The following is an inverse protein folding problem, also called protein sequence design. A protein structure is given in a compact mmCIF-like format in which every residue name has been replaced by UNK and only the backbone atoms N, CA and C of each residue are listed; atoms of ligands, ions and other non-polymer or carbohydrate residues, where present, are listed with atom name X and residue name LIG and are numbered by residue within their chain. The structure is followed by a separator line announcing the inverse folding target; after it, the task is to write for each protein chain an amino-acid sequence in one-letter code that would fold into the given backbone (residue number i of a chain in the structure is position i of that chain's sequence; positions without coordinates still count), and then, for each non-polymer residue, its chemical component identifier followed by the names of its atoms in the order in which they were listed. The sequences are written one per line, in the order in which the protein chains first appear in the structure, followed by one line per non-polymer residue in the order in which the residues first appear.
data_IF_096326508090
#
_entry.id   IF_096326508090
#
_cell.length_a   1.000
_cell.length_b   1.000
_cell.length_c   1.000
_cell.angle_alpha   90.00
_cell.angle_beta   90.00
_cell.angle_gamma   90.00
#
_symmetry.space_group_name_H-M   'P 1'
#
loop_
_entity.id
_entity.type
_entity.pdbx_description
1 polymer ?
#
# COMPACT_ATOMS: atom_id res chain seq x y z
N UNK A 1 45.00 -15.44 -11.74
CA UNK A 1 45.82 -15.75 -10.39
C UNK A 1 45.53 -16.22 -9.77
N UNK A 2 46.12 -18.11 -9.71
CA UNK A 2 45.63 -19.23 -8.42
C UNK A 2 46.65 -18.13 -7.00
N UNK A 3 45.99 -19.51 -5.61
CA UNK A 3 46.76 -20.06 -4.60
C UNK A 3 45.51 -20.19 -3.70
N UNK A 4 44.68 -21.55 -3.37
CA UNK A 4 45.31 -22.78 -2.77
C UNK A 4 45.98 -21.78 -1.26
N UNK A 5 45.60 -23.21 -0.76
CA UNK A 5 46.29 -23.96 0.85
C UNK A 5 45.58 -23.71 2.37
N UNK A 6 45.44 -24.52 3.18
CA UNK A 6 46.01 -25.49 3.45
C UNK A 6 45.23 -26.20 4.71
N UNK A 7 44.58 -27.55 5.05
CA UNK A 7 44.39 -28.20 5.73
C UNK A 7 45.40 -28.25 6.94
N UNK A 8 45.19 -28.41 8.93
CA UNK A 8 45.57 -28.47 9.38
C UNK A 8 44.88 -29.45 10.01
N UNK A 9 45.75 -31.38 10.18
CA UNK A 9 45.29 -32.13 11.19
C UNK A 9 45.79 -32.00 12.21
N UNK A 10 45.39 -31.61 13.70
CA UNK A 10 45.92 -32.47 15.14
C UNK A 10 45.10 -33.55 15.47
N UNK A 11 45.87 -34.72 15.47
CA UNK A 11 45.46 -36.36 16.48
C UNK A 11 46.20 -35.49 18.00
N UNK A 12 45.29 -35.98 18.65
CA UNK A 12 45.64 -36.16 20.51
C UNK A 12 45.90 -37.57 20.84
N UNK A 13 46.60 -38.04 20.68
CA UNK A 13 47.34 -39.44 21.55
C UNK A 13 46.82 -39.71 23.02
N UNK A 14 46.48 -41.21 22.92
CA UNK A 14 46.05 -41.51 24.13
C UNK A 14 47.10 -42.22 24.96
N UNK A 15 47.04 -41.62 26.41
CA UNK A 15 48.07 -42.25 27.46
C UNK A 15 47.37 -43.43 28.25
N UNK A 16 47.32 -44.50 28.10
CA UNK A 16 46.95 -45.72 29.49
C UNK A 16 48.32 -46.27 30.36
N UNK A 17 47.50 -45.52 31.52
CA UNK A 17 48.43 -46.11 32.88
C UNK A 17 47.56 -47.27 33.98
N UNK A 18 47.96 -48.25 33.45
CA UNK A 18 47.83 -49.56 34.29
C UNK A 18 48.40 -49.35 35.43
N UNK A 19 47.67 -49.27 36.88
CA UNK A 19 48.02 -49.33 37.64
C UNK A 19 46.72 -51.17 38.93
N UNK A 20 47.81 -51.97 38.65
CA UNK A 20 47.84 -53.10 39.32
C UNK A 20 47.35 -53.12 40.72
N UNK A 21 46.47 -53.50 41.61
CA UNK A 21 46.27 -53.07 43.02
C UNK A 21 45.35 -54.22 43.81
N UNK A 22 45.91 -55.32 44.45
CA UNK A 22 45.77 -56.93 45.53
C UNK A 22 43.82 -57.06 44.98
N UNK A 23 43.84 -57.65 45.10
CA UNK A 23 42.48 -58.69 45.46
C UNK A 23 42.48 -58.92 47.24
N UNK A 24 41.30 -58.84 47.57
CA UNK A 24 40.49 -59.68 48.98
C UNK A 24 39.43 -59.52 48.58
N UNK A 25 38.67 -60.77 49.63
CA UNK A 25 37.67 -62.09 48.81
C UNK A 25 36.70 -61.22 49.30
N UNK A 26 35.25 -61.54 48.22
CA UNK A 26 33.80 -60.33 48.09
C UNK A 26 33.27 -61.76 49.06
N UNK A 27 32.71 -60.68 50.19
CA UNK A 27 31.56 -61.24 51.00
C UNK A 27 30.12 -61.58 50.02
N UNK A 28 29.28 -62.55 50.08
CA UNK A 28 28.58 -63.15 49.45
C UNK A 28 27.28 -61.31 49.78
N UNK A 29 26.34 -60.90 48.20
CA UNK A 29 25.46 -60.70 48.53
C UNK A 29 24.20 -60.81 48.64
N UNK A 30 23.56 -59.78 49.96
CA UNK A 30 22.15 -59.71 50.45
C UNK A 30 21.41 -60.00 48.93
N UNK A 31 19.96 -60.53 49.19
CA UNK A 31 19.41 -60.33 47.71
C UNK A 31 18.59 -59.01 47.70
N UNK A 32 19.02 -58.23 47.24
CA UNK A 32 18.31 -56.82 46.79
C UNK A 32 17.13 -56.77 45.86
N UNK A 33 15.92 -56.66 47.08
CA UNK A 33 14.70 -56.05 46.03
C UNK A 33 14.57 -55.36 44.63
N UNK A 34 13.93 -55.60 43.61
CA UNK A 34 14.24 -55.03 42.94
C UNK A 34 13.53 -53.49 42.88
N UNK A 35 13.84 -52.37 42.81
CA UNK A 35 13.35 -50.97 43.05
C UNK A 35 11.90 -51.04 42.25
N UNK A 36 10.83 -50.06 42.74
CA UNK A 36 9.72 -50.39 42.10
C UNK A 36 9.89 -49.52 40.53
N UNK A 37 8.99 -50.32 39.57
CA UNK A 37 9.24 -49.83 38.59
C UNK A 37 8.57 -48.16 38.26
N UNK A 38 9.39 -47.08 38.07
CA UNK A 38 9.20 -46.13 37.58
C UNK A 38 7.38 -45.73 36.78
N UNK A 39 6.49 -45.49 37.40
CA UNK A 39 5.50 -45.15 36.31
C UNK A 39 5.81 -44.74 35.19
N UNK A 40 5.38 -45.29 34.19
CA UNK A 40 5.51 -44.26 32.78
C UNK A 40 4.74 -43.33 32.68
N UNK A 41 5.54 -42.33 33.18
CA UNK A 41 5.07 -40.94 32.32
C UNK A 41 4.43 -40.87 31.37
N UNK A 42 3.21 -40.52 30.75
CA UNK A 42 2.14 -40.53 30.44
C UNK A 42 2.68 -39.43 29.27
N UNK A 43 2.81 -40.26 28.08
CA UNK A 43 2.68 -38.76 26.90
C UNK A 43 1.81 -38.22 26.93
N UNK A 44 2.24 -36.75 26.49
CA UNK A 44 0.83 -36.24 26.86
C UNK A 44 0.52 -36.56 25.61
N UNK A 45 -0.54 -36.44 25.14
CA UNK A 45 -1.99 -36.88 24.16
C UNK A 45 -1.60 -35.43 23.33
N UNK A 46 -1.25 -35.82 22.05
CA UNK A 46 -1.14 -34.28 21.36
C UNK A 46 -2.43 -33.53 21.49
N UNK A 47 -2.23 -32.20 21.64
CA UNK A 47 -3.35 -31.81 21.53
C UNK A 47 -4.12 -31.70 20.18
N UNK A 48 -5.30 -31.56 20.10
CA UNK A 48 -6.37 -32.13 18.60
C UNK A 48 -5.90 -30.95 17.93
N UNK A 49 -5.37 -30.87 16.65
CA UNK A 49 -5.31 -30.03 15.91
C UNK A 49 -6.14 -29.03 15.33
N UNK A 50 -6.16 -27.44 15.47
CA UNK A 50 -7.53 -26.71 15.48
C UNK A 50 -8.34 -27.52 13.64
N UNK A 51 -9.63 -27.12 13.89
CA UNK A 51 -10.63 -27.43 13.28
C UNK A 51 -10.48 -26.46 11.70
N UNK A 52 -10.46 -27.03 10.71
CA UNK A 52 -10.11 -25.78 9.86
C UNK A 52 -11.79 -25.76 9.17
N UNK A 53 -11.98 -23.72 8.82
CA UNK A 53 -13.22 -23.93 8.14
C UNK A 53 -13.05 -23.89 6.78
N UNK A 54 -14.27 -22.90 6.56
CA UNK A 54 -13.80 -22.37 4.83
C UNK A 54 -13.01 -21.47 5.24
N UNK A 55 -12.41 -21.72 3.21
CA UNK A 55 -11.16 -21.26 2.80
C UNK A 55 -12.21 -19.55 2.24
N UNK A 56 -11.61 -18.47 2.77
CA UNK A 56 -11.63 -17.21 2.40
C UNK A 56 -10.95 -17.13 1.34
N UNK A 57 -11.40 -16.51 0.02
CA UNK A 57 -10.72 -15.91 -1.11
C UNK A 57 -10.84 -14.41 -1.58
N UNK A 58 -9.75 -13.69 -1.41
CA UNK A 58 -9.55 -12.19 -1.74
C UNK A 58 -9.12 -12.09 -3.25
N UNK A 59 -9.54 -11.62 -3.97
CA UNK A 59 -9.48 -10.98 -5.14
C UNK A 59 -8.40 -9.87 -5.65
N UNK A 60 -7.23 -10.09 -5.98
CA UNK A 60 -6.49 -9.02 -5.91
C UNK A 60 -5.74 -8.39 -7.02
N UNK A 61 -6.24 -6.97 -7.12
CA UNK A 61 -5.84 -6.94 -9.33
C UNK A 61 -5.07 -5.68 -9.35
N UNK A 62 -3.99 -5.37 -8.78
CA UNK A 62 -2.84 -3.96 -9.39
C UNK A 62 -2.69 -4.32 -10.53
N UNK A 63 -2.00 -2.76 -10.86
CA UNK A 63 -2.26 -2.60 -12.23
C UNK A 63 -0.43 -3.03 -12.24
N UNK A 64 0.34 -4.20 -12.66
CA UNK A 64 1.13 -4.52 -12.08
C UNK A 64 2.06 -4.07 -13.51
N UNK A 65 1.04 -4.33 -14.75
CA UNK A 65 2.31 -4.04 -16.07
C UNK A 65 1.26 -2.63 -16.65
N UNK A 66 1.93 -2.32 -17.87
CA UNK A 66 1.07 -0.61 -18.51
C UNK A 66 1.70 0.38 -17.44
N UNK A 67 0.41 1.36 -17.81
CA UNK A 67 1.38 2.83 -17.68
C UNK A 67 0.65 2.46 -16.16
N UNK A 68 0.08 1.91 -15.47
CA UNK A 68 0.16 1.86 -13.74
C UNK A 68 1.45 0.97 -13.39
N UNK A 69 2.35 0.58 -13.44
CA UNK A 69 3.13 -0.49 -12.81
C UNK A 69 3.93 0.15 -11.89
N UNK A 70 4.08 1.44 -11.88
CA UNK A 70 4.93 2.27 -10.81
C UNK A 70 4.12 2.39 -9.35
N UNK A 71 2.72 1.88 -9.79
CA UNK A 71 2.08 2.01 -8.80
C UNK A 71 1.20 0.74 -8.15
N UNK A 72 1.39 -0.13 -9.28
CA UNK A 72 0.98 -1.16 -8.89
C UNK A 72 1.90 -2.80 -8.40
N UNK A 73 2.83 -2.42 -8.80
CA UNK A 73 4.00 -3.08 -8.13
C UNK A 73 3.97 -3.22 -7.12
N UNK A 74 4.69 -1.99 -6.05
CA UNK A 74 4.22 -1.78 -4.81
C UNK A 74 3.34 -2.53 -4.22
N UNK A 75 1.63 -2.71 -4.60
CA UNK A 75 1.00 -2.89 -4.17
C UNK A 75 1.03 -4.46 -4.23
N UNK A 76 1.29 -4.86 -5.10
CA UNK A 76 1.67 -6.64 -5.21
C UNK A 76 2.67 -6.79 -4.47
N UNK A 77 3.77 -6.33 -4.04
CA UNK A 77 5.03 -6.90 -3.16
C UNK A 77 4.08 -7.04 -1.68
N UNK A 78 3.04 -5.93 -1.21
CA UNK A 78 2.49 -5.88 -0.19
C UNK A 78 1.64 -7.01 0.07
N UNK A 79 0.90 -7.54 -1.11
CA UNK A 79 0.22 -8.70 -1.41
C UNK A 79 0.95 -10.03 -1.14
N UNK A 80 2.05 -10.03 -1.56
CA UNK A 80 2.78 -10.88 -1.27
C UNK A 80 3.42 -11.30 0.03
N UNK A 81 3.76 -10.21 0.35
CA UNK A 81 3.61 -9.97 2.35
C UNK A 81 3.11 -10.97 2.92
N UNK A 82 1.92 -9.82 2.81
CA UNK A 82 0.53 -10.92 3.44
C UNK A 82 0.23 -11.83 3.30
N UNK A 83 1.29 -12.61 2.21
CA UNK A 83 0.23 -14.60 1.85
C UNK A 83 1.52 -15.01 2.89
N UNK A 84 2.55 -14.82 3.09
CA UNK A 84 3.77 -15.05 3.60
C UNK A 84 3.38 -15.01 5.44
N UNK A 85 2.91 -13.74 5.77
CA UNK A 85 2.02 -13.84 7.26
C UNK A 85 1.44 -14.51 7.19
N UNK A 86 -0.07 -14.72 6.60
CA UNK A 86 -1.09 -15.79 6.51
C UNK A 86 -0.54 -17.00 6.28
N UNK A 87 0.08 -17.56 5.67
CA UNK A 87 1.06 -19.14 5.96
C UNK A 87 1.66 -19.07 7.31
N UNK A 88 2.29 -17.79 7.75
CA UNK A 88 3.38 -18.71 8.96
C UNK A 88 2.40 -18.02 9.97
N UNK A 89 1.28 -17.35 9.81
CA UNK A 89 0.36 -17.31 11.62
C UNK A 89 -0.59 -18.78 11.18
N UNK A 90 -0.79 -19.49 10.30
CA UNK A 90 -1.53 -20.78 9.73
C UNK A 90 -2.95 -20.45 9.42
N UNK A 91 -3.04 -18.69 9.04
CA UNK A 91 -4.91 -18.10 8.75
C UNK A 91 -5.33 -17.47 10.21
N UNK A 92 -6.80 -17.09 9.93
CA UNK A 92 -7.01 -16.46 10.69
C UNK A 92 -8.07 -16.57 11.48
N UNK A 93 -8.74 -16.54 12.84
CA UNK A 93 -9.22 -17.65 14.02
C UNK A 93 -10.58 -15.98 13.69
N UNK A 94 -11.87 -17.13 13.42
CA UNK A 94 -12.62 -16.71 13.93
C UNK A 94 -13.40 -16.44 14.86
N UNK A 95 -14.57 -16.27 15.61
CA UNK A 95 -15.40 -15.74 16.71
C UNK A 95 -15.32 -17.30 17.29
N UNK A 96 -15.40 -18.45 17.10
CA UNK A 96 -16.11 -19.52 17.27
C UNK A 96 -14.78 -20.17 17.44
N UNK A 97 -13.44 -19.76 17.07
CA UNK A 97 -12.07 -20.30 17.47
C UNK A 97 -12.05 -21.10 16.05
N UNK A 98 -12.50 -21.33 15.01
CA UNK A 98 -11.79 -21.90 14.21
C UNK A 98 -11.44 -21.02 13.22
N UNK A 99 -10.40 -22.22 12.53
CA UNK A 99 -8.96 -21.45 11.60
C UNK A 99 -9.40 -21.73 10.55
N UNK A 100 -9.37 -20.58 9.95
CA UNK A 100 -9.70 -20.29 8.15
C UNK A 100 -8.37 -19.56 7.77
N UNK A 101 -8.55 -20.21 6.52
CA UNK A 101 -7.29 -19.65 5.51
C UNK A 101 -7.62 -18.95 5.08
N UNK A 102 -6.99 -18.33 4.50
CA UNK A 102 -7.20 -16.82 3.62
C UNK A 102 -6.03 -16.77 2.29
N UNK A 103 -6.85 -17.22 1.42
CA UNK A 103 -6.05 -17.00 -0.36
C UNK A 103 -6.47 -15.25 -0.95
N UNK A 104 -5.15 -15.35 -0.81
CA UNK A 104 -4.72 -13.67 -1.89
C UNK A 104 -4.65 -14.21 -2.78
N UNK A 105 -5.68 -14.10 -4.52
CA UNK A 105 -5.86 -14.91 -5.45
C UNK A 105 -5.22 -13.02 -6.21
N UNK A 106 -3.55 -13.11 -6.67
CA UNK A 106 -2.99 -12.17 -7.38
C UNK A 106 -3.05 -12.28 -8.98
N UNK A 107 -4.04 -11.32 -9.12
CA UNK A 107 -3.74 -11.09 -10.93
C UNK A 107 -3.30 -9.30 -11.27
N UNK A 108 -2.98 -9.24 -12.53
CA UNK A 108 -2.71 -7.78 -13.36
C UNK A 108 -3.85 -7.39 -14.24
N UNK A 109 -3.79 -6.21 -13.74
CA UNK A 109 -5.02 -5.57 -14.68
C UNK A 109 -4.60 -5.10 -16.22
N UNK A 110 -3.41 -5.18 -15.94
CA UNK A 110 -2.68 -4.60 -16.92
C UNK A 110 -2.52 -3.18 -17.51
N UNK A 111 -3.35 -2.53 -16.96
CA UNK A 111 -3.64 -1.07 -16.67
C UNK A 111 -4.92 -0.76 -17.84
N UNK A 112 -5.11 -2.13 -18.23
CA UNK A 112 -6.24 -1.83 -18.95
C UNK A 112 -7.86 -2.28 -18.50
N UNK A 113 -9.39 -1.30 -18.94
CA UNK A 113 -9.92 -1.28 -17.98
C UNK A 113 -10.77 -2.54 -18.56
N UNK A 114 -10.59 -2.95 -19.44
CA UNK A 114 -11.23 -3.82 -20.23
C UNK A 114 -10.89 -5.47 -20.06
N UNK A 115 -9.63 -5.18 -19.38
CA UNK A 115 -8.96 -6.52 -18.65
C UNK A 115 -8.86 -6.66 -16.78
N UNK A 116 -8.94 -5.49 -16.22
CA UNK A 116 -9.97 -5.52 -14.93
C UNK A 116 -11.02 -5.94 -14.83
N UNK A 117 -11.76 -5.51 -15.51
CA UNK A 117 -13.04 -6.16 -15.56
C UNK A 117 -13.30 -7.56 -15.73
N UNK A 118 -12.82 -7.82 -16.69
CA UNK A 118 -12.84 -9.45 -16.98
C UNK A 118 -12.14 -10.09 -15.70
N UNK A 119 -11.71 -9.34 -15.35
CA UNK A 119 -10.48 -10.48 -14.36
C UNK A 119 -11.40 -10.36 -12.87
N UNK A 120 -11.77 -9.02 -12.50
CA UNK A 120 -13.00 -9.00 -11.61
C UNK A 120 -14.38 -10.04 -11.72
N UNK A 121 -14.85 -9.53 -13.07
CA UNK A 121 -15.57 -11.10 -13.24
C UNK A 121 -15.28 -12.84 -13.02
N UNK A 122 -13.98 -12.37 -13.49
CA UNK A 122 -13.53 -14.19 -13.12
C UNK A 122 -13.52 -14.48 -11.49
N UNK A 123 -12.79 -13.45 -10.68
CA UNK A 123 -12.95 -13.33 -9.66
C UNK A 123 -14.30 -13.65 -8.68
N UNK A 124 -15.36 -13.11 -9.12
CA UNK A 124 -16.57 -13.05 -8.62
C UNK A 124 -17.01 -14.25 -9.10
N UNK A 125 -17.10 -15.11 -10.10
CA UNK A 125 -17.83 -16.28 -10.87
C UNK A 125 -17.31 -17.37 -10.72
N UNK A 126 -16.04 -17.26 -10.78
CA UNK A 126 -15.38 -18.46 -10.72
C UNK A 126 -14.55 -19.03 -9.90
N UNK A 127 -14.04 -17.44 -9.22
CA UNK A 127 -12.64 -17.98 -8.22
C UNK A 127 -13.62 -17.89 -6.92
N UNK A 128 -14.87 -16.96 -6.59
CA UNK A 128 -15.90 -17.21 -5.84
C UNK A 128 -15.44 -16.37 -4.72
N UNK A 129 -14.47 -15.17 -4.69
CA UNK A 129 -14.02 -14.37 -3.83
C UNK A 129 -15.05 -13.44 -2.64
N UNK A 130 -14.69 -13.14 -1.62
CA UNK A 130 -15.66 -12.67 -0.56
C UNK A 130 -15.12 -10.95 -0.77
N UNK A 131 -14.47 -10.93 -1.05
CA UNK A 131 -14.15 -9.29 -1.08
C UNK A 131 -13.04 -9.31 -2.60
N UNK A 132 -12.88 -7.71 -3.36
CA UNK A 132 -12.51 -7.04 -4.59
C UNK A 132 -11.03 -6.72 -3.82
N UNK A 133 -9.69 -6.37 -4.03
CA UNK A 133 -8.68 -5.43 -3.88
C UNK A 133 -8.00 -4.74 -5.48
N UNK A 134 -8.22 -3.94 -6.07
CA UNK A 134 -8.38 -4.06 -7.36
C UNK A 134 -8.26 -2.67 -8.34
N UNK A 135 -7.68 -2.55 -8.34
CA UNK A 135 -7.45 -0.96 -9.60
C UNK A 135 -6.06 0.57 -8.89
N UNK A 136 -5.09 0.31 -9.35
CA UNK A 136 -3.85 1.38 -8.74
C UNK A 136 -4.31 2.80 -9.71
N UNK A 137 -5.08 2.22 -10.89
CA UNK A 137 -5.24 4.07 -11.11
C UNK A 137 -7.33 4.00 -11.52
N UNK A 138 -7.50 5.63 -11.45
CA UNK A 138 -9.15 5.47 -11.76
C UNK A 138 -9.52 5.21 -13.01
N UNK A 139 -9.21 4.85 -13.91
CA UNK A 139 -10.09 4.33 -15.20
C UNK A 139 -10.15 2.82 -14.85
N UNK A 140 -9.25 2.10 -14.54
CA UNK A 140 -9.22 0.66 -14.03
C UNK A 140 -10.17 0.58 -12.92
N UNK A 141 -10.08 1.77 -11.50
CA UNK A 141 -10.91 1.13 -10.55
C UNK A 141 -12.43 1.82 -11.04
N UNK A 142 -13.00 2.63 -12.14
CA UNK A 142 -13.81 2.73 -12.39
C UNK A 142 -14.85 1.50 -12.98
N UNK A 143 -13.70 0.84 -14.05
CA UNK A 143 -14.37 -0.26 -14.80
C UNK A 143 -14.30 -1.69 -13.63
N UNK A 144 -14.38 -1.70 -12.68
CA UNK A 144 -14.02 -2.53 -11.50
C UNK A 144 -15.41 -2.65 -10.63
N UNK A 145 -15.52 -1.00 -10.60
CA UNK A 145 -16.81 -0.74 -9.91
C UNK A 145 -18.04 -0.84 -9.91
N UNK A 146 -17.97 -0.78 -11.55
CA UNK A 146 -18.98 -1.36 -11.88
C UNK A 146 -20.05 -2.51 -11.76
N UNK A 147 -18.82 -3.71 -12.25
CA UNK A 147 -18.48 -5.28 -11.82
C UNK A 147 -18.88 -5.04 -10.13
N UNK A 148 -18.40 -4.94 -9.77
CA UNK A 148 -18.40 -5.06 -8.13
C UNK A 148 -20.08 -4.58 -7.38
N UNK A 149 -20.30 -3.82 -8.00
CA UNK A 149 -21.97 -2.94 -7.75
C UNK A 149 -22.90 -3.70 -8.47
N UNK A 150 -23.05 -4.85 -8.82
CA UNK A 150 -23.60 -5.67 -10.13
C UNK A 150 -23.29 -6.69 -9.25
N UNK A 151 -22.58 -7.33 -8.87
CA UNK A 151 -22.58 -8.65 -8.43
C UNK A 151 -22.55 -8.38 -6.46
N UNK A 152 -22.71 -7.27 -5.86
CA UNK A 152 -22.75 -6.96 -4.75
C UNK A 152 -21.59 -7.72 -3.81
N UNK A 153 -20.46 -7.38 -4.23
CA UNK A 153 -19.05 -7.80 -3.94
C UNK A 153 -18.65 -6.76 -3.08
N UNK A 154 -17.96 -6.39 -2.07
CA UNK A 154 -17.44 -5.46 -1.36
C UNK A 154 -15.78 -5.23 -2.19
N UNK A 155 -15.88 -4.06 -2.97
CA UNK A 155 -14.45 -3.36 -3.58
C UNK A 155 -13.97 -2.42 -2.95
N UNK A 156 -12.34 -2.50 -2.68
CA UNK A 156 -12.11 -1.77 -2.04
C UNK A 156 -10.78 -1.38 -3.48
N UNK A 157 -10.89 0.37 -3.46
CA UNK A 157 -9.80 0.55 -4.88
C UNK A 157 -8.85 1.25 -4.15
N UNK A 158 -7.39 1.20 -4.78
CA UNK A 158 -6.13 1.93 -4.28
C UNK A 158 -6.07 2.76 -5.37
N UNK A 159 -7.36 3.65 -5.76
CA UNK A 159 -6.79 4.54 -6.82
C UNK A 159 -7.61 6.16 -5.97
N UNK A 160 -7.28 7.52 -6.31
CA UNK A 160 -7.83 8.53 -5.77
C UNK A 160 -9.11 9.06 -6.09
N UNK A 161 -9.25 8.76 -7.14
CA UNK A 161 -10.62 9.55 -6.97
C UNK A 161 -11.87 9.37 -6.60
N UNK A 162 -12.83 10.23 -6.03
CA UNK A 162 -13.92 10.45 -5.35
C UNK A 162 -15.07 9.58 -6.75
N UNK A 163 -14.83 9.82 -7.61
CA UNK A 163 -15.88 9.04 -8.84
C UNK A 163 -15.76 7.26 -8.68
N UNK A 164 -15.64 7.47 -7.97
CA UNK A 164 -14.90 5.55 -7.89
C UNK A 164 -15.87 5.52 -6.61
N UNK A 165 -16.00 6.04 -5.93
CA UNK A 165 -16.78 5.70 -4.35
C UNK A 165 -18.20 5.96 -4.83
N UNK A 166 -18.52 7.22 -5.41
CA UNK A 166 -19.39 7.58 -5.41
C UNK A 166 -19.93 8.15 -7.09
N UNK A 167 -21.24 8.17 -7.43
CA UNK A 167 -21.67 9.00 -8.62
C UNK A 167 -21.70 10.53 -8.89
N UNK A 168 -20.62 10.89 -10.16
CA UNK A 168 -19.99 12.47 -9.96
C UNK A 168 -21.21 12.91 -10.48
N UNK A 169 -22.37 12.90 -10.33
CA UNK A 169 -23.37 13.70 -11.31
C UNK A 169 -24.78 13.40 -10.25
N UNK A 170 -25.07 12.08 -9.51
CA UNK A 170 -25.72 12.58 -8.22
C UNK A 170 -25.08 12.90 -6.71
N UNK A 171 -24.24 12.32 -6.76
CA UNK A 171 -22.72 12.43 -5.32
C UNK A 171 -23.68 10.97 -4.88
N UNK A 172 -24.46 9.96 -5.45
CA UNK A 172 -25.21 9.03 -4.46
C UNK A 172 -23.91 7.96 -4.19
N UNK A 173 -23.74 7.72 -2.92
CA UNK A 173 -23.03 6.76 -3.17
C UNK A 173 -22.63 5.37 -3.23
N UNK A 174 -22.05 4.26 -4.07
CA UNK A 174 -21.81 3.28 -4.73
C UNK A 174 -21.89 1.77 -2.69
N UNK A 175 -22.86 1.39 -3.17
CA UNK A 175 -23.10 1.20 -1.15
C UNK A 175 -21.56 -0.45 -1.18
N UNK A 176 -21.23 -1.03 -2.24
CA UNK A 176 -20.07 -2.40 -2.35
C UNK A 176 -18.89 -1.47 -2.60
N UNK A 177 -18.52 -0.22 -2.85
CA UNK A 177 -17.11 0.53 -3.20
C UNK A 177 -16.80 0.94 -1.93
N UNK A 178 -15.39 1.10 -1.63
CA UNK A 178 -14.75 1.75 -1.19
C UNK A 178 -13.27 2.09 -1.56
N UNK A 179 -12.28 3.23 -0.71
CA UNK A 179 -11.22 3.52 -1.49
C UNK A 179 -10.15 4.12 0.08
N UNK A 180 -8.98 3.27 0.13
CA UNK A 180 -7.92 4.14 0.40
C UNK A 180 -7.03 5.12 0.39
N UNK A 181 -6.60 5.14 -1.08
CA UNK A 181 -5.61 6.38 -1.27
C UNK A 181 -6.64 7.61 -1.33
N UNK A 182 -5.87 8.70 -0.93
CA UNK A 182 -6.15 9.67 -0.69
C UNK A 182 -6.80 10.60 -2.05
N UNK A 183 -7.39 11.94 -1.65
CA UNK A 183 -8.20 12.08 -2.82
C UNK A 183 -7.40 12.99 -3.55
N UNK A 184 -7.80 13.23 -4.72
CA UNK A 184 -7.41 14.63 -5.28
C UNK A 184 -7.94 15.92 -5.14
N UNK A 185 -9.11 15.99 -4.20
CA UNK A 185 -9.76 16.98 -3.49
C UNK A 185 -9.47 17.87 -2.63
N UNK A 186 -8.41 17.01 -1.69
CA UNK A 186 -7.55 17.00 -0.43
C UNK A 186 -6.55 17.80 -1.32
N UNK A 187 -5.92 17.07 -1.98
CA UNK A 187 -4.64 17.57 -2.62
C UNK A 187 -4.59 18.93 -3.03
N UNK A 188 -5.74 19.06 -3.61
CA UNK A 188 -6.19 20.41 -4.16
C UNK A 188 -6.00 21.58 -3.16
N UNK A 189 -6.68 21.30 -2.26
CA UNK A 189 -6.37 22.17 -0.87
C UNK A 189 -5.34 22.19 -0.83
N UNK A 190 -4.42 21.54 -0.10
CA UNK A 190 -2.94 21.90 -0.19
C UNK A 190 -1.99 22.80 -0.78
N UNK A 191 -2.29 22.08 -2.43
CA UNK A 191 -1.90 23.18 -3.59
C UNK A 191 -2.47 24.26 -3.27
N UNK A 192 -3.79 24.87 -3.11
CA UNK A 192 -3.79 26.24 -2.84
C UNK A 192 -3.20 26.59 -1.74
N UNK A 193 -3.18 26.32 -0.41
CA UNK A 193 -2.59 26.68 0.91
C UNK A 193 -1.32 26.81 0.42
N UNK A 194 -0.40 26.21 -0.28
CA UNK A 194 1.04 26.43 -1.01
C UNK A 194 1.44 27.69 -1.86
N UNK A 195 0.34 27.45 -2.68
CA UNK A 195 0.33 28.61 -4.20
C UNK A 195 0.05 29.99 -3.21
N UNK A 196 -0.71 30.01 -2.16
CA UNK A 196 -0.75 31.14 -1.23
C UNK A 196 0.33 31.79 -0.59
N UNK A 197 1.02 30.69 0.11
CA UNK A 197 2.05 31.02 0.99
C UNK A 197 3.04 31.94 0.10
N UNK A 198 3.46 31.14 -1.29
CA UNK A 198 4.58 31.83 -2.32
C UNK A 198 4.20 32.82 -3.20
N UNK A 199 2.85 33.55 -2.22
CA UNK A 199 2.28 34.40 -3.11
C UNK A 199 2.29 34.50 -4.20
N UNK A 200 1.51 33.37 -5.12
CA UNK A 200 1.07 32.98 -5.91
C UNK A 200 -0.34 33.78 -6.58
N UNK A 201 -0.54 34.09 -7.95
CA UNK A 201 -1.78 34.95 -8.27
C UNK A 201 -2.09 33.62 -9.58
N UNK A 202 -1.26 33.57 -10.32
CA UNK A 202 -1.52 32.85 -11.59
C UNK A 202 -0.56 31.30 -11.35
N UNK A 203 -1.99 30.58 -12.43
CA UNK A 203 -0.80 29.61 -12.08
C UNK A 203 -1.28 29.02 -14.00
N UNK A 204 -0.42 27.87 -14.09
CA UNK A 204 -0.65 27.18 -15.68
C UNK A 204 -0.30 25.98 -15.05
N UNK A 205 -1.44 25.00 -15.44
CA UNK A 205 -1.82 23.35 -15.29
C UNK A 205 -1.57 22.71 -16.17
N UNK A 206 -0.60 21.79 -16.07
CA UNK A 206 -0.40 20.13 -16.68
C UNK A 206 -0.89 19.14 -16.33
N UNK A 207 -1.89 18.32 -17.04
CA UNK A 207 -2.50 16.70 -16.63
C UNK A 207 -1.96 15.86 -17.58
N UNK A 208 -1.64 14.50 -17.05
CA UNK A 208 -1.98 13.45 -18.11
C UNK A 208 -3.48 13.23 -18.60
N UNK A 209 -3.72 12.76 -19.99
CA UNK A 209 -4.85 12.54 -20.71
C UNK A 209 -5.30 11.34 -20.06
N UNK A 210 -6.04 11.04 -18.48
CA UNK A 210 -6.30 10.01 -18.24
C UNK A 210 -7.19 10.82 -17.43
N UNK A 211 -8.12 9.79 -16.88
CA UNK A 211 -9.33 9.84 -15.53
C UNK A 211 -8.72 10.64 -14.75
N UNK A 212 -7.32 9.99 -14.20
CA UNK A 212 -6.72 10.39 -13.14
C UNK A 212 -6.22 11.77 -13.29
N UNK A 213 -5.41 12.47 -14.13
CA UNK A 213 -4.93 13.85 -14.52
C UNK A 213 -6.25 14.38 -14.79
N UNK A 214 -7.12 14.20 -15.62
CA UNK A 214 -8.53 15.17 -15.35
C UNK A 214 -9.20 15.45 -14.36
N UNK A 215 -9.19 14.27 -13.06
CA UNK A 215 -9.69 14.23 -11.78
C UNK A 215 -8.87 15.36 -11.13
N UNK A 216 -7.82 15.08 -11.24
CA UNK A 216 -6.75 16.17 -10.67
C UNK A 216 -6.70 17.61 -11.08
N UNK A 217 -6.45 17.80 -12.61
CA UNK A 217 -7.40 18.98 -12.77
C UNK A 217 -8.71 19.52 -12.25
N UNK A 218 -9.27 19.17 -12.84
CA UNK A 218 -10.88 19.22 -11.84
C UNK A 218 -11.08 19.78 -10.84
N UNK A 219 -10.39 18.99 -10.01
CA UNK A 219 -10.46 19.69 -8.04
C UNK A 219 -9.31 20.64 -8.30
N UNK A 220 -8.68 20.50 -8.97
CA UNK A 220 -7.67 21.39 -8.69
C UNK A 220 -7.50 22.79 -9.16
N UNK A 221 -8.37 22.99 -10.45
CA UNK A 221 -8.66 24.24 -10.89
C UNK A 221 -10.24 25.11 -10.48
N UNK A 222 -10.68 23.54 -9.97
CA UNK A 222 -12.18 24.73 -8.88
C UNK A 222 -11.25 25.03 -7.46
N UNK A 223 -10.70 24.53 -7.33
CA UNK A 223 -10.35 25.04 -5.64
C UNK A 223 -9.37 26.26 -5.86
N UNK A 224 -8.68 26.25 -7.04
CA UNK A 224 -7.83 27.67 -7.49
C UNK A 224 -8.60 28.88 -7.75
N UNK A 225 -9.73 28.49 -8.60
CA UNK A 225 -10.36 29.68 -9.13
C UNK A 225 -11.49 30.21 -7.54
N UNK A 226 -11.79 29.01 -6.74
CA UNK A 226 -12.54 29.58 -5.47
C UNK A 226 -11.55 30.32 -4.29
N UNK A 227 -10.42 30.48 -4.41
CA UNK A 227 -8.43 30.60 -4.04
C UNK A 227 -9.02 32.61 -5.05
N UNK A 228 -9.85 32.66 -5.94
CA UNK A 228 -8.99 33.74 -6.24
C UNK A 228 -7.55 33.30 -7.41
N UNK A 229 -7.34 32.68 -7.49
CA UNK A 229 -5.97 32.34 -8.66
C UNK A 229 -6.46 32.16 -9.90
N UNK A 230 -5.82 32.52 -10.95
CA UNK A 230 -6.27 32.81 -12.42
C UNK A 230 -5.32 31.59 -13.10
N UNK A 231 -6.39 30.71 -13.70
CA UNK A 231 -5.47 29.73 -14.42
C UNK A 231 -5.55 30.07 -16.09
N UNK A 232 -4.10 30.40 -16.20
CA UNK A 232 -3.72 31.25 -17.56
C UNK A 232 -3.24 30.24 -18.85
N UNK A 233 -3.27 28.97 -18.15
CA UNK A 233 -3.15 28.19 -19.34
C UNK A 233 -3.56 26.48 -18.31
N UNK A 234 -3.90 25.54 -19.62
CA UNK A 234 -4.13 24.03 -19.24
C UNK A 234 -3.61 23.45 -20.60
N UNK A 235 -2.72 22.44 -20.64
CA UNK A 235 -2.21 21.24 -21.30
C UNK A 235 -2.30 20.12 -20.99
N UNK A 236 -3.32 18.90 -21.67
CA UNK A 236 -3.04 17.60 -21.37
C UNK A 236 -1.78 16.81 -22.76
N UNK A 237 -1.31 16.04 -21.71
CA UNK A 237 -0.22 15.15 -22.49
C UNK A 237 -0.18 13.67 -22.12
N UNK A 238 0.26 12.75 -23.22
CA UNK A 238 0.05 11.68 -22.96
C UNK A 238 1.33 11.41 -21.80
N UNK A 239 0.96 9.97 -21.00
CA UNK A 239 2.06 9.51 -19.62
C UNK A 239 3.49 9.42 -20.43
N UNK A 240 3.65 8.99 -21.21
CA UNK A 240 4.74 8.11 -22.49
C UNK A 240 5.49 9.38 -23.50
N UNK A 241 4.63 10.67 -22.96
CA UNK A 241 5.57 11.38 -23.57
C UNK A 241 6.87 12.01 -23.44
N UNK A 242 7.83 12.51 -24.10
CA UNK A 242 9.36 12.80 -23.59
C UNK A 242 9.47 14.61 -24.31
N UNK A 243 8.10 14.73 -25.06
CA UNK A 243 7.94 15.89 -26.23
C UNK A 243 7.17 16.78 -25.43
N UNK A 244 7.27 18.33 -24.74
CA UNK A 244 5.98 18.93 -24.50
C UNK A 244 5.89 19.99 -24.92
N UNK A 245 4.77 20.32 -26.28
CA UNK A 245 4.73 21.38 -27.18
C UNK A 245 3.75 22.36 -26.02
N UNK A 246 3.51 21.95 -25.19
CA UNK A 246 2.94 23.21 -23.92
C UNK A 246 3.87 23.99 -24.03
N UNK A 247 5.53 23.74 -23.38
CA UNK A 247 5.63 24.59 -22.60
C UNK A 247 5.87 26.10 -23.31
N UNK A 248 6.03 26.41 -24.82
CA UNK A 248 5.86 27.50 -25.14
C UNK A 248 4.71 28.13 -24.72
N UNK A 249 3.97 27.68 -25.17
CA UNK A 249 2.57 28.14 -24.03
C UNK A 249 2.54 28.41 -22.67
N UNK A 250 2.74 27.75 -21.55
CA UNK A 250 3.43 28.50 -20.20
C UNK A 250 3.99 29.42 -20.34
N UNK A 251 5.11 29.47 -21.41
CA UNK A 251 6.39 30.83 -21.24
C UNK A 251 5.65 32.00 -21.64
N UNK A 252 4.71 31.78 -22.87
CA UNK A 252 3.69 33.04 -23.07
C UNK A 252 2.80 33.86 -22.38
N UNK A 253 2.34 32.54 -21.20
CA UNK A 253 1.19 32.72 -20.78
C UNK A 253 1.49 33.49 -19.32
N UNK A 254 3.12 33.56 -18.64
CA UNK A 254 3.67 34.31 -17.61
C UNK A 254 3.00 33.86 -16.65
N UNK A 255 2.12 32.82 -16.07
CA UNK A 255 2.08 32.03 -15.30
C UNK A 255 2.75 32.09 -13.82
N UNK A 256 2.82 32.42 -12.55
CA UNK A 256 3.47 32.51 -11.38
C UNK A 256 4.39 31.39 -10.97
N UNK A 257 3.20 30.08 -10.82
CA UNK A 257 3.75 28.79 -11.23
C UNK A 257 2.93 27.67 -12.08
N UNK A 258 3.75 26.48 -11.79
CA UNK A 258 2.87 25.33 -12.51
C UNK A 258 3.01 24.39 -11.85
N UNK A 259 1.57 23.37 -11.96
CA UNK A 259 1.14 22.77 -11.21
C UNK A 259 0.72 21.28 -12.40
N UNK A 260 0.96 19.96 -11.93
CA UNK A 260 1.13 18.97 -12.52
C UNK A 260 0.52 17.96 -12.02
N UNK A 261 -0.48 17.49 -12.41
CA UNK A 261 -1.45 16.41 -12.36
C UNK A 261 -1.12 15.10 -13.03
N UNK A 262 -0.25 14.63 -12.55
CA UNK A 262 0.15 13.22 -13.40
C UNK A 262 1.22 12.44 -12.77
N UNK A 263 1.52 11.02 -13.03
CA UNK A 263 1.88 10.20 -12.33
C UNK A 263 3.43 10.17 -13.16
N UNK A 264 4.56 9.20 -12.86
CA UNK A 264 5.81 8.77 -13.23
C UNK A 264 5.66 7.96 -14.50
N UNK A 265 6.17 8.00 -15.72
CA UNK A 265 7.54 8.95 -16.12
C UNK A 265 6.84 10.23 -16.88
N UNK A 266 5.69 10.46 -17.33
CA UNK A 266 4.79 11.48 -17.56
C UNK A 266 5.53 12.84 -16.68
N UNK A 267 4.79 12.79 -15.18
CA UNK A 267 4.92 13.85 -14.49
C UNK A 267 6.47 14.01 -14.22
N UNK A 268 7.83 12.95 -13.99
CA UNK A 268 8.72 13.77 -14.54
C UNK A 268 9.26 14.42 -15.35
N UNK A 269 8.71 13.89 -16.76
CA UNK A 269 9.67 14.42 -18.08
C UNK A 269 8.76 15.94 -18.25
N UNK A 270 7.53 16.11 -18.02
CA UNK A 270 7.14 16.92 -17.76
C UNK A 270 7.89 18.23 -17.56
N UNK A 271 7.62 17.84 -15.87
CA UNK A 271 8.82 18.74 -14.93
C UNK A 271 10.27 19.09 -15.54
N UNK A 272 11.02 18.44 -16.06
CA UNK A 272 12.18 18.37 -16.48
C UNK A 272 12.47 19.55 -17.99
N UNK A 273 10.82 19.27 -18.56
CA UNK A 273 10.68 20.12 -19.53
C UNK A 273 10.23 21.48 -19.52
N UNK A 274 9.47 21.94 -18.00
CA UNK A 274 9.11 23.07 -17.88
C UNK A 274 10.99 23.43 -16.99
N UNK A 275 11.04 22.91 -16.24
CA UNK A 275 12.16 23.03 -15.38
C UNK A 275 13.21 23.73 -16.40
N UNK A 276 13.63 23.03 -17.65
CA UNK A 276 14.46 23.55 -18.73
C UNK A 276 14.45 24.98 -19.44
N UNK A 277 13.15 25.88 -19.57
CA UNK A 277 12.58 26.22 -20.30
C UNK A 277 12.51 28.04 -19.28
N UNK A 278 11.75 27.15 -17.88
CA UNK A 278 11.51 28.18 -16.89
C UNK A 278 12.60 27.92 -15.75
N UNK A 279 13.24 27.78 -15.27
CA UNK A 279 14.53 27.14 -14.28
C UNK A 279 14.30 27.79 -12.64
N UNK A 280 13.31 29.21 -12.62
CA UNK A 280 13.09 29.39 -11.24
C UNK A 280 11.87 29.28 -10.84
N UNK A 281 10.96 28.94 -11.69
CA UNK A 281 9.10 28.67 -11.41
C UNK A 281 8.58 27.67 -10.72
N UNK A 282 8.07 27.80 -9.57
CA UNK A 282 7.58 27.00 -8.58
C UNK A 282 6.43 26.15 -9.14
N UNK A 283 7.05 24.71 -9.63
CA UNK A 283 6.59 23.64 -9.73
C UNK A 283 6.25 22.17 -8.80
N UNK A 284 4.54 22.64 -8.57
CA UNK A 284 3.89 22.12 -7.88
C UNK A 284 2.79 20.65 -8.23
N UNK A 285 3.34 19.74 -7.45
CA UNK A 285 3.26 18.14 -8.29
C UNK A 285 1.55 18.04 -7.41
N UNK A 286 1.13 16.85 -7.51
CA UNK A 286 -0.25 16.11 -7.25
C UNK A 286 0.58 15.03 -6.30
N UNK A 287 -0.25 13.93 -5.60
CA UNK A 287 0.51 13.27 -4.91
C UNK A 287 0.89 11.94 -5.31
N UNK A 288 0.36 11.76 -6.41
CA UNK A 288 0.87 10.72 -7.89
C UNK A 288 2.21 10.45 -8.48
N UNK A 289 2.92 11.50 -7.50
CA UNK A 289 4.71 11.36 -7.82
C UNK A 289 5.42 10.63 -6.06
N UNK A 290 4.22 10.16 -5.49
CA UNK A 290 5.09 10.20 -3.93
C UNK A 290 5.85 8.30 -4.35
N UNK A 291 6.42 8.44 -4.94
CA UNK A 291 7.61 7.32 -5.48
C UNK A 291 8.62 7.63 -5.83
N UNK A 292 10.08 6.98 -5.20
CA UNK A 292 11.06 6.79 -5.54
C UNK A 292 11.29 6.84 -7.52
N UNK A 293 10.25 6.38 -8.21
CA UNK A 293 10.21 6.43 -9.60
C UNK A 293 10.32 7.93 -10.01
N UNK A 294 9.64 8.69 -9.53
CA UNK A 294 9.87 10.26 -9.83
C UNK A 294 10.76 10.87 -9.75
N UNK A 295 11.35 10.72 -8.51
CA UNK A 295 13.14 10.56 -8.33
C UNK A 295 14.20 10.70 -9.34
N UNK A 296 13.79 9.01 -9.89
CA UNK A 296 14.72 8.24 -10.58
C UNK A 296 14.45 8.76 -11.88
N UNK A 297 13.39 9.00 -12.48
CA UNK A 297 12.97 9.38 -13.51
C UNK A 297 13.10 10.86 -13.97
N UNK A 298 13.40 11.80 -13.15
CA UNK A 298 13.70 13.15 -12.83
C UNK A 298 15.03 13.57 -13.03
N UNK A 299 15.60 12.86 -12.39
CA UNK A 299 17.03 12.39 -11.89
C UNK A 299 17.04 14.62 -11.28
N UNK A 300 18.34 15.10 -11.21
CA UNK A 300 18.46 16.64 -11.08
C UNK A 300 17.28 17.64 -11.45
N UNK A 301 16.79 17.15 -11.74
CA UNK A 301 15.75 18.17 -12.84
C UNK A 301 14.29 18.26 -11.59
N UNK A 302 14.11 17.68 -10.48
CA UNK A 302 13.46 17.32 -10.14
C UNK A 302 13.63 17.90 -8.57
N UNK A 303 15.20 18.28 -8.56
CA UNK A 303 15.10 18.96 -7.06
C UNK A 303 14.17 20.38 -7.15
N UNK A 304 13.98 20.27 -5.53
CA UNK A 304 12.62 21.15 -5.24
C UNK A 304 11.62 20.96 -5.49
N UNK A 305 11.27 20.26 -6.39
CA UNK A 305 9.70 19.37 -6.68
C UNK A 305 9.05 19.48 -5.13
N UNK A 306 7.63 20.21 -5.35
CA UNK A 306 6.63 20.08 -4.32
C UNK A 306 5.36 19.41 -4.47
N UNK A 307 5.33 18.39 -3.37
CA UNK A 307 3.98 17.37 -3.32
C UNK A 307 3.31 17.44 -1.70
N UNK A 308 1.96 16.80 -1.87
CA UNK A 308 1.79 16.00 -0.83
C UNK A 308 1.66 14.69 -1.00
N UNK A 309 2.48 14.02 0.65
CA UNK A 309 2.40 13.18 0.35
C UNK A 309 1.72 12.22 1.85
N UNK A 310 1.64 11.15 1.64
CA UNK A 310 1.78 10.41 3.16
C UNK A 310 2.62 10.08 4.28
N UNK A 311 2.55 10.71 5.33
CA UNK A 311 3.84 10.80 5.80
C UNK A 311 4.56 8.92 6.24
N UNK A 312 3.95 8.30 6.32
CA UNK A 312 4.36 6.67 6.07
C UNK A 312 5.90 6.68 5.45
N UNK A 313 6.04 7.85 4.10
CA UNK A 313 7.25 7.92 4.07
C UNK A 313 9.04 8.17 4.68
N UNK A 314 8.23 8.94 6.09
CA UNK A 314 9.51 9.56 7.02
C UNK A 314 8.75 8.68 7.97
N UNK A 315 8.42 7.20 8.41
CA UNK A 315 7.78 6.57 9.52
C UNK A 315 8.33 6.66 10.56
N UNK A 316 10.11 6.71 10.19
CA UNK A 316 11.12 6.86 11.51
C UNK A 316 11.28 8.24 11.86
N UNK A 317 11.00 9.27 11.39
CA UNK A 317 11.12 10.67 11.92
C UNK A 317 9.44 11.02 12.90
N UNK A 318 8.45 10.36 12.44
CA UNK A 318 7.48 10.38 13.22
C UNK A 318 7.10 10.38 14.66
N UNK A 319 6.38 11.44 15.63
CA UNK A 319 6.96 11.41 17.02
C UNK A 319 6.04 10.06 17.53
N UNK A 320 6.99 9.45 18.19
CA UNK A 320 6.05 8.08 19.14
C UNK A 320 5.28 8.25 19.51
N UNK A 321 4.16 9.67 19.95
CA UNK A 321 2.97 9.31 20.56
C UNK A 321 1.96 9.40 19.07
N UNK A 322 2.49 9.57 17.80
CA UNK A 322 1.37 9.15 16.78
C UNK A 322 0.67 8.05 16.79
N UNK A 323 -0.76 8.35 16.53
CA UNK A 323 -1.55 6.81 16.27
C UNK A 323 -1.44 5.95 15.00
N UNK A 324 -0.82 6.43 14.16
CA UNK A 324 0.07 5.83 13.24
C UNK A 324 1.49 5.18 13.12
N UNK A 325 2.00 5.67 14.06
CA UNK A 325 3.24 5.30 14.09
C UNK A 325 3.56 3.55 14.26
N UNK A 326 2.97 3.03 14.65
CA UNK A 326 3.47 1.66 14.76
C UNK A 326 2.84 0.66 13.48
N UNK A 327 1.93 1.08 13.01
CA UNK A 327 1.28 0.85 11.76
C UNK A 327 2.41 1.39 10.67
N UNK A 328 2.44 2.38 10.45
CA UNK A 328 3.44 3.21 9.65
C UNK A 328 5.18 2.27 9.91
N UNK A 329 5.43 1.54 10.83
CA UNK A 329 6.97 1.01 11.10
C UNK A 329 6.42 -0.28 10.98
N UNK A 330 5.42 -1.15 11.11
CA UNK A 330 4.80 -2.36 10.39
C UNK A 330 5.07 -2.50 8.88
N UNK A 331 4.29 -2.10 8.26
CA UNK A 331 4.61 -2.02 7.02
C UNK A 331 5.50 -1.44 6.30
N UNK A 332 6.45 -0.24 7.05
CA UNK A 332 8.41 0.26 6.49
C UNK A 332 8.65 -0.99 6.49
N UNK A 333 8.99 -1.82 8.06
CA UNK A 333 9.85 -2.96 8.02
C UNK A 333 10.14 -4.07 7.32
N UNK A 334 8.59 -4.29 7.11
CA UNK A 334 8.19 -5.66 6.40
C UNK A 334 8.82 -5.13 5.49
N UNK A 335 8.17 -4.26 4.25
CA UNK A 335 8.18 -3.75 3.29
C UNK A 335 9.74 -3.63 2.52
N UNK A 336 10.64 -2.95 3.33
CA UNK A 336 11.65 -2.73 2.75
C UNK A 336 12.71 -4.26 3.50
N UNK A 337 12.50 -4.91 4.11
CA UNK A 337 13.05 -6.31 4.70
C UNK A 337 12.49 -7.14 3.36
N UNK A 338 11.41 -7.38 2.86
CA UNK A 338 10.99 -8.03 1.35
C UNK A 338 11.48 -7.45 0.32
N UNK A 339 11.34 -6.21 -0.18
CA UNK A 339 12.11 -5.65 -1.46
C UNK A 339 13.39 -4.94 -1.95
N UNK A 340 13.97 -4.68 -0.61
CA UNK A 340 15.12 -4.42 -0.20
C UNK A 340 15.02 -2.42 -0.84
N UNK A 341 14.01 -2.48 -1.21
CA UNK A 341 13.66 -1.07 -1.43
C UNK A 341 13.12 -0.01 -0.55
N UNK A 342 13.11 1.35 -0.78
CA UNK A 342 12.38 2.30 0.28
C UNK A 342 10.67 2.36 0.13
N UNK A 343 10.35 2.75 1.03
CA UNK A 343 8.52 2.01 1.07
C UNK A 343 8.00 3.14 0.13
N UNK A 344 6.85 3.29 -1.11
CA UNK A 344 6.09 4.09 -1.53
C UNK A 344 4.14 3.81 -0.90
N UNK A 345 3.58 5.26 -0.89
CA UNK A 345 2.33 5.50 -0.60
C UNK A 345 1.66 4.05 -1.21
N UNK A 346 2.33 4.11 -2.27
CA UNK A 346 1.17 2.77 -3.16
C UNK A 346 1.17 1.45 -2.37
N UNK A 347 2.46 0.77 -1.73
CA UNK A 347 2.02 0.13 -1.03
C UNK A 347 1.57 -0.04 0.21
N UNK A 348 1.31 0.66 0.56
CA UNK A 348 0.66 1.32 1.91
C UNK A 348 -1.00 0.98 1.31
N UNK A 349 -1.52 1.37 0.06
CA UNK A 349 -2.80 1.04 0.34
C UNK A 349 -3.00 -0.36 -0.34
N UNK A 350 -2.48 -0.92 -0.23
CA UNK A 350 -2.65 -2.74 -0.59
C UNK A 350 -2.47 -3.26 1.07
N UNK A 351 -1.69 -2.21 2.11
CA UNK A 351 -1.51 -2.74 3.48
C UNK A 351 -2.71 -2.42 3.80
N UNK A 352 -3.50 -0.91 3.89
CA UNK A 352 -4.36 -0.85 4.23
C UNK A 352 -6.18 -2.00 3.96
N UNK A 353 -5.96 -1.47 2.45
CA UNK A 353 -7.30 -2.56 1.85
C UNK A 353 -6.82 -4.10 2.29
N UNK A 354 -6.25 -4.82 2.70
CA UNK A 354 -6.09 -6.25 3.08
C UNK A 354 -6.21 -6.26 4.48
N UNK A 355 -5.96 -5.58 5.44
CA UNK A 355 -6.10 -5.55 6.60
C UNK A 355 -7.54 -5.09 7.29
N UNK A 356 -8.07 -4.06 6.32
CA UNK A 356 -10.02 -4.10 6.81
C UNK A 356 -10.17 -5.24 6.12
N UNK A 357 -10.23 -5.94 5.20
CA UNK A 357 -10.87 -7.40 4.59
C UNK A 357 -10.42 -8.16 5.77
N UNK A 358 -9.30 -8.78 6.42
CA UNK A 358 -8.96 -9.57 7.06
C UNK A 358 -9.40 -9.14 8.29
N UNK A 359 -9.34 -7.88 8.94
CA UNK A 359 -9.88 -7.60 10.07
C UNK A 359 -11.92 -7.81 10.20
N UNK A 360 -12.24 -7.57 8.97
CA UNK A 360 -13.66 -8.16 8.61
C UNK A 360 -14.15 -9.59 8.73
N UNK A 361 -13.00 -10.55 7.98
CA UNK A 361 -13.41 -12.05 8.46
C UNK A 361 -12.85 -12.50 9.59
N UNK A 362 -12.04 -11.99 10.35
CA UNK A 362 -11.83 -12.53 11.71
C UNK A 362 -13.26 -12.25 12.69
N UNK A 363 -13.97 -11.66 12.16
CA UNK A 363 -15.14 -11.55 12.82
C UNK A 363 -16.26 -12.12 11.99
N UNK A 364 -16.47 -13.08 11.10
CA UNK A 364 -17.33 -13.65 10.70
C UNK A 364 -16.97 -15.61 11.44
N UNK A 365 -18.39 -16.07 11.87
CA UNK A 365 -18.58 -17.22 12.03
C UNK A 365 -18.49 -17.96 11.06
N UNK A 366 -17.94 -19.30 11.61
CA UNK A 366 -18.27 -20.46 10.24
C UNK A 366 -19.84 -20.63 9.67
N UNK A 367 -20.12 -21.50 8.46
CA UNK A 367 -21.15 -21.65 7.95
C UNK A 367 -22.16 -21.09 7.08
N UNK A 368 -21.40 -19.54 6.92
CA UNK A 368 -21.80 -18.33 6.25
C UNK A 368 -21.76 -18.85 4.74
N UNK A 369 -23.03 -18.41 3.96
CA UNK A 369 -22.96 -18.68 2.54
C UNK A 369 -22.38 -17.70 1.97
N UNK A 370 -21.44 -17.59 0.92
CA UNK A 370 -20.77 -16.69 0.17
C UNK A 370 -21.64 -15.48 0.08
N UNK A 371 -22.97 -15.03 -0.25
CA UNK A 371 -23.54 -13.87 -0.03
C UNK A 371 -23.75 -13.51 1.49
N UNK A 372 -23.58 -13.86 2.23
CA UNK A 372 -23.78 -13.21 3.63
C UNK A 372 -22.03 -13.01 4.05
N UNK A 373 -21.06 -13.47 3.48
CA UNK A 373 -19.98 -13.37 4.00
C UNK A 373 -19.25 -11.99 3.10
N UNK A 374 -19.97 -11.76 1.75
CA UNK A 374 -19.80 -10.50 1.02
C UNK A 374 -20.65 -9.33 2.20
N UNK A 375 -21.70 -9.71 2.22
CA UNK A 375 -22.91 -8.77 2.90
C UNK A 375 -22.03 -7.78 4.48
N UNK A 376 -21.15 -9.00 5.11
CA UNK A 376 -20.41 -9.12 6.54
C UNK A 376 -19.31 -8.35 6.58
N UNK A 377 -18.83 -8.49 5.08
CA UNK A 377 -17.32 -7.71 4.97
C UNK A 377 -17.70 -6.34 4.70
N UNK A 378 -18.34 -6.26 4.06
CA UNK A 378 -19.63 -4.78 3.51
C UNK A 378 -19.61 -3.83 4.93
N UNK A 379 -20.23 -4.63 5.29
CA UNK A 379 -21.43 -4.33 6.74
C UNK A 379 -19.81 -3.49 8.02
N UNK A 380 -19.27 -4.39 7.87
CA UNK A 380 -17.47 -4.18 8.62
C UNK A 380 -16.71 -2.95 8.57
N UNK A 381 -16.22 -3.03 7.03
CA UNK A 381 -15.77 -2.03 6.34
C UNK A 381 -16.17 -0.81 6.85
N UNK A 382 -17.87 -0.66 6.43
CA UNK A 382 -18.73 0.60 6.62
C UNK A 382 -18.80 0.90 7.92
N UNK A 383 -18.88 0.24 8.98
CA UNK A 383 -18.95 0.72 10.50
C UNK A 383 -18.01 0.71 11.69
N UNK A 384 -16.65 -0.07 10.78
CA UNK A 384 -16.06 -0.72 11.94
C UNK A 384 -14.53 0.00 11.57
N UNK A 385 -14.52 0.59 10.52
CA UNK A 385 -13.39 1.05 10.05
C UNK A 385 -13.51 3.16 10.69
N UNK A 386 -13.12 3.05 12.31
CA UNK A 386 -13.34 4.37 12.63
C UNK A 386 -12.04 4.30 13.56
N UNK A 387 -11.45 5.28 13.34
CA UNK A 387 -10.15 6.04 14.25
C UNK A 387 -9.26 5.07 13.79
N UNK A 388 -9.45 4.12 12.36
CA UNK A 388 -8.20 2.93 12.05
C UNK A 388 -7.00 3.82 11.92
N UNK A 389 -6.20 3.51 12.29
CA UNK A 389 -4.45 3.70 11.60
C UNK A 389 -3.85 3.63 10.46
N UNK A 390 -3.69 3.79 9.23
CA UNK A 390 -4.04 3.16 7.99
C UNK A 390 -2.47 4.08 7.79
N UNK A 391 -1.93 3.50 6.64
CA UNK A 391 -0.53 3.86 6.59
C UNK A 391 -0.78 5.32 5.44
N UNK A 392 -2.16 5.71 5.01
CA UNK A 392 -2.22 6.58 3.99
C UNK A 392 -3.26 7.50 4.98
N UNK A 393 -3.43 7.58 6.61
CA UNK A 393 -4.04 8.03 7.43
C UNK A 393 -5.25 7.76 8.22
N UNK A 394 -5.60 8.43 9.25
CA UNK A 394 -6.69 7.98 10.24
C UNK A 394 -7.70 7.57 9.62
N UNK A 395 -7.86 6.26 9.29
CA UNK A 395 -9.49 6.29 8.57
C UNK A 395 -11.12 6.73 9.63
N UNK A 396 -11.91 6.70 8.67
CA UNK A 396 -13.56 7.10 9.64
C UNK A 396 -14.10 6.85 8.65
N UNK A 397 -14.45 5.83 8.35
CA UNK A 397 -15.66 5.73 7.28
C UNK A 397 -16.84 5.64 7.80
N UNK A 398 -17.74 5.90 7.04
CA UNK A 398 -19.60 5.78 7.52
C UNK A 398 -20.32 5.46 6.38
N UNK A 399 -21.66 4.61 6.30
CA UNK A 399 -22.50 4.96 5.48
C UNK A 399 -22.86 5.87 4.51
N UNK A 400 -22.23 7.17 4.19
CA UNK A 400 -22.20 8.04 3.43
C UNK A 400 -20.68 8.88 3.20
N UNK A 401 -19.69 8.00 3.77
CA UNK A 401 -18.66 8.48 3.47
C UNK A 401 -17.63 7.15 3.31
N UNK A 402 -17.79 6.32 2.19
CA UNK A 402 -17.20 5.29 2.12
C UNK A 402 -14.99 5.47 1.63
N UNK A 403 -14.62 7.00 2.06
CA UNK A 403 -13.56 7.68 1.68
C UNK A 403 -12.61 7.56 2.96
N UNK A 404 -13.61 8.00 4.22
CA UNK A 404 -12.71 7.81 5.59
C UNK A 404 -11.49 8.90 6.09
N UNK A 405 -10.85 9.97 5.00
CA UNK A 405 -9.97 10.10 4.82
C UNK A 405 -10.17 12.30 4.51
N UNK A 406 -9.30 13.36 5.09
CA UNK A 406 -9.28 14.17 4.97
C UNK A 406 -7.94 14.99 4.34
N UNK A 407 -8.01 15.80 4.51
CA UNK A 407 -6.50 16.83 3.69
C UNK A 407 -5.44 16.39 4.98
N UNK A 408 -5.64 16.23 6.17
CA UNK A 408 -4.92 16.39 7.03
C UNK A 408 -4.13 15.10 7.28
N UNK A 409 -4.64 13.89 6.17
CA UNK A 409 -3.89 12.70 5.70
C UNK A 409 -2.53 12.99 5.00
N UNK A 410 -2.22 13.59 4.55
CA UNK A 410 -1.00 14.74 4.04
C UNK A 410 -0.15 15.09 4.55
N UNK A 411 1.23 15.07 4.29
CA UNK A 411 1.95 15.92 4.92
C UNK A 411 2.82 16.27 3.46
N UNK A 412 3.58 18.05 3.07
CA UNK A 412 3.91 18.70 2.45
C UNK A 412 5.73 17.94 2.27
N UNK A 413 5.92 17.87 0.96
CA UNK A 413 7.51 17.43 0.89
C UNK A 413 7.96 18.18 0.02
N UNK A 414 8.98 18.61 -0.13
CA UNK A 414 10.13 18.23 -1.24
C UNK A 414 10.84 17.15 -1.82
N UNK A 415 11.41 17.37 -3.07
CA UNK A 415 12.38 16.69 -3.36
C UNK A 415 13.86 17.35 -3.15
N UNK A 416 14.83 17.49 -1.89
CA UNK A 416 16.08 17.82 -1.84
C UNK A 416 16.98 16.48 -1.68
N UNK A 417 18.50 16.49 -2.25
CA UNK A 417 19.22 15.74 -2.49
C UNK A 417 18.63 14.41 -3.20
N UNK A 418 17.81 14.09 -3.62
CA UNK A 418 17.20 12.72 -4.40
C UNK A 418 16.71 11.73 -2.89
N UNK A 419 15.49 13.33 -2.58
CA UNK A 419 14.90 12.20 -1.38
C UNK A 419 13.49 12.84 -1.15
N UNK A 420 12.57 12.82 -0.64
CA UNK A 420 11.23 12.71 -0.17
C UNK A 420 11.73 13.88 0.76
N UNK A 421 11.79 14.89 1.58
CA UNK A 421 12.06 15.60 2.83
C UNK A 421 10.54 16.66 3.24
N UNK A 422 9.84 16.17 4.00
CA UNK A 422 8.84 17.17 4.78
C UNK A 422 9.38 18.72 4.67
N UNK A 423 8.90 19.05 4.58
CA UNK A 423 8.90 20.83 5.00
C UNK A 423 8.74 20.60 6.60
N UNK A 424 9.49 21.42 7.31
CA UNK A 424 9.34 21.92 8.78
C UNK A 424 7.92 22.34 9.02
N UNK A 425 7.33 22.15 9.82
CA UNK A 425 5.75 23.10 10.36
C UNK A 425 6.51 24.71 10.66
N UNK A 426 7.99 25.21 11.02
CA UNK A 426 7.92 26.65 10.96
C UNK A 426 8.04 27.09 9.86
N UNK A 427 7.99 26.41 8.35
CA UNK A 427 8.13 27.18 7.03
C UNK A 427 6.40 26.98 6.58
N UNK A 428 5.28 26.62 7.31
CA UNK A 428 4.20 26.85 6.70
C UNK A 428 3.22 28.40 6.81
#
# INVERSE_FOLDING_TARGET
VKSKMLAAFTAVTLVALLVAGCATPAAEPEPTTPPPAAEATATPEPEPEPEMGTTYKIGFGPDVTGGGANLGEPQRNWAEIMKERLEESGGIVGPDGVVHEVEIIVGDSESNPDVAASLARRYVDEDEVVALIMGSVTPISLAIAEVATEAEVPYISMASSLAIIADPDTGEMRPWVFKVAQSNGDVAQWQVERLTDLGVNSVCYMYENTGYGKDCYNNSSAALTDAGMENMFEGAFERTDTEFPQVPAIEAAGCDAVVIGAIPPGAANAHLAIRTALPDIPIIHGHGVCTTDFITAGGDAVESAEMPCSAVIIAEDIAADNPAKATWMDFKDAYEDYTGEPVSTFGGHAYDALYWVIEALETLPEGLSLAEQRAAVRDYIENNITDWPGTAGIFKLAPDDHYGLDYTSFTWFKVEGQKFVPFPEEEW
#
